data_IF_171026565205
#
_entry.id   IF_171026565205
#
_cell.length_a   1.000
_cell.length_b   1.000
_cell.length_c   1.000
_cell.angle_alpha   90.00
_cell.angle_beta   90.00
_cell.angle_gamma   90.00
#
_symmetry.space_group_name_H-M   'P 1'
#
loop_
_entity.id
_entity.type
_entity.pdbx_description
1 polymer ?
#
# COMPACT_ATOMS: atom_id res chain seq x y z
N UNK A 1 -13.75 -16.55 -1.00
CA UNK A 1 -12.54 -15.64 -0.98
C UNK A 1 -11.57 -15.85 0.57
N UNK A 2 -10.85 -15.95 0.99
CA UNK A 2 -9.99 -16.13 2.00
C UNK A 2 -9.81 -14.91 2.38
N UNK A 3 -10.65 -14.00 3.24
CA UNK A 3 -10.38 -12.39 3.77
C UNK A 3 -8.60 -12.57 4.31
N UNK A 4 -8.46 -13.35 4.97
CA UNK A 4 -6.68 -13.62 5.02
C UNK A 4 -5.67 -13.27 3.67
N UNK A 5 -5.97 -13.59 2.40
CA UNK A 5 -5.42 -13.09 1.77
C UNK A 5 -5.10 -12.21 1.22
N UNK A 6 -6.53 -11.79 1.10
CA UNK A 6 -6.56 -9.90 0.63
C UNK A 6 -6.05 -9.18 2.02
N UNK A 7 -6.53 -9.44 2.92
CA UNK A 7 -5.85 -8.61 3.94
C UNK A 7 -3.96 -7.93 3.64
N UNK A 8 -3.76 -10.26 3.94
CA UNK A 8 -2.32 -9.78 3.41
C UNK A 8 -1.17 -8.49 2.32
N UNK A 9 -2.64 -9.07 1.13
CA UNK A 9 -1.77 -8.72 -0.13
C UNK A 9 -1.83 -7.12 0.09
N UNK A 10 -3.24 -6.41 0.50
CA UNK A 10 -3.24 -5.28 1.26
C UNK A 10 -2.33 -4.60 1.46
N UNK A 11 -2.00 -4.95 2.98
CA UNK A 11 -0.64 -4.69 3.66
C UNK A 11 0.70 -4.93 3.31
N UNK A 12 0.49 -5.63 2.55
CA UNK A 12 2.13 -5.43 1.64
C UNK A 12 2.01 -4.94 1.19
N UNK A 13 1.15 -4.36 -0.08
CA UNK A 13 1.17 -3.05 -0.91
C UNK A 13 1.09 -1.82 -0.79
N UNK A 14 0.49 -1.59 1.10
CA UNK A 14 0.45 -0.37 1.69
C UNK A 14 2.09 -0.09 2.41
N UNK A 15 2.47 -1.29 2.44
CA UNK A 15 4.31 -1.20 2.85
C UNK A 15 4.98 -0.52 2.01
N UNK A 16 4.38 -1.46 1.21
CA UNK A 16 5.43 -0.45 -0.52
C UNK A 16 5.43 0.77 -0.71
N UNK A 17 4.06 1.56 -0.70
CA UNK A 17 3.40 2.50 -0.88
C UNK A 17 3.99 3.44 0.16
N UNK A 18 4.20 3.00 1.68
CA UNK A 18 4.47 3.80 2.49
C UNK A 18 6.22 4.30 2.39
N UNK A 19 6.72 2.81 2.02
CA UNK A 19 8.41 2.62 1.90
C UNK A 19 8.77 4.15 1.02
N UNK A 20 8.12 3.67 -0.83
CA UNK A 20 8.23 4.46 -1.36
C UNK A 20 8.43 6.36 -1.21
N UNK A 21 7.33 6.40 -0.29
CA UNK A 21 6.99 7.93 0.27
C UNK A 21 7.50 8.44 1.02
N UNK A 22 7.84 7.42 1.95
CA UNK A 22 9.38 7.31 3.07
C UNK A 22 10.63 7.64 2.54
N UNK A 23 10.48 6.90 1.28
CA UNK A 23 12.17 7.13 0.57
C UNK A 23 11.95 8.64 -0.43
N UNK A 24 10.98 8.81 -0.76
CA UNK A 24 10.69 10.17 -1.42
C UNK A 24 11.33 11.80 -0.20
N UNK A 25 10.70 11.47 0.45
CA UNK A 25 10.95 12.44 1.41
C UNK A 25 11.85 12.72 2.33
N UNK A 26 12.91 11.69 2.61
CA UNK A 26 14.25 11.43 3.12
C UNK A 26 15.14 11.58 2.22
N UNK A 27 14.84 11.14 1.25
CA UNK A 27 16.10 11.05 0.21
C UNK A 27 15.86 11.62 -1.36
N UNK A 28 14.71 12.14 -1.44
CA UNK A 28 14.53 12.24 -2.84
C UNK A 28 13.91 11.39 -3.72
N UNK A 29 14.38 10.21 -3.17
CA UNK A 29 14.47 8.99 -4.24
C UNK A 29 12.72 8.36 -4.02
N UNK A 30 12.27 8.11 -5.58
CA UNK A 30 10.95 7.96 -5.73
C UNK A 30 11.23 6.29 -6.60
N UNK A 31 11.48 5.08 -5.97
CA UNK A 31 11.45 4.07 -5.90
C UNK A 31 10.49 3.32 -6.87
N UNK A 32 9.32 4.04 -7.05
CA UNK A 32 8.53 3.13 -8.25
C UNK A 32 8.91 3.55 -9.61
N UNK A 33 9.17 5.03 -9.46
CA UNK A 33 9.33 5.48 -10.60
C UNK A 33 10.52 5.13 -11.38
N UNK A 34 11.89 5.30 -10.34
CA UNK A 34 13.27 4.06 -10.84
C UNK A 34 13.15 3.02 -11.12
N UNK A 35 12.33 2.25 -10.74
CA UNK A 35 12.39 0.54 -11.27
C UNK A 35 11.26 0.68 -12.49
N UNK A 36 9.81 1.54 -12.74
CA UNK A 36 9.54 1.49 -13.45
C UNK A 36 8.93 2.30 -14.36
N UNK A 37 9.80 3.38 -14.76
CA UNK A 37 10.11 5.00 -15.18
C UNK A 37 9.22 5.78 -14.65
N UNK A 38 9.28 7.18 -15.43
CA UNK A 38 8.69 8.28 -14.73
C UNK A 38 7.68 8.10 -16.23
N UNK A 39 6.49 8.56 -15.65
CA UNK A 39 5.45 8.65 -16.75
C UNK A 39 4.84 7.40 -17.48
N UNK A 40 5.26 6.11 -16.83
CA UNK A 40 4.46 5.13 -17.63
C UNK A 40 3.22 4.76 -16.80
N UNK A 41 2.74 4.04 -18.23
CA UNK A 41 0.93 3.63 -17.47
C UNK A 41 1.24 2.47 -16.46
N UNK A 42 2.18 2.06 -16.39
CA UNK A 42 2.64 0.75 -15.24
C UNK A 42 2.74 1.30 -14.11
N UNK A 43 3.52 2.64 -13.77
CA UNK A 43 3.42 3.29 -12.75
C UNK A 43 2.52 3.91 -12.31
N UNK A 44 1.47 4.09 -12.78
CA UNK A 44 0.37 4.92 -12.70
C UNK A 44 -0.80 3.84 -12.29
N UNK A 45 -0.67 2.65 -12.43
CA UNK A 45 -1.43 1.39 -12.00
C UNK A 45 -0.97 0.86 -10.80
N UNK A 46 0.32 0.99 -10.44
CA UNK A 46 1.09 0.52 -9.10
C UNK A 46 0.39 1.63 -7.53
N UNK A 47 0.41 3.02 -8.30
CA UNK A 47 -0.37 3.89 -7.40
C UNK A 47 -1.27 3.82 -7.40
N UNK A 48 -2.33 3.61 -8.03
CA UNK A 48 -3.74 3.08 -7.94
C UNK A 48 -3.81 1.99 -7.23
N UNK A 49 -3.27 0.55 -7.59
CA UNK A 49 -3.42 0.03 -6.87
C UNK A 49 -2.76 -0.04 -5.11
N UNK A 50 -1.82 0.69 -4.92
CA UNK A 50 -1.48 1.09 -3.70
C UNK A 50 -2.80 1.98 -3.05
N UNK A 51 -3.31 2.84 -3.55
CA UNK A 51 -4.55 3.64 -2.97
C UNK A 51 -5.32 2.43 -2.51
N UNK A 52 -5.71 1.41 -3.19
CA UNK A 52 -6.89 1.20 -3.20
C UNK A 52 -6.51 0.21 -2.34
N UNK A 53 -5.46 -0.24 -1.62
CA UNK A 53 -4.84 -1.25 -0.97
C UNK A 53 -4.93 -0.43 0.49
N UNK A 54 -4.89 0.93 0.25
CA UNK A 54 -4.74 1.82 1.77
C UNK A 54 -6.27 1.96 1.94
N UNK A 55 -6.96 2.16 0.98
CA UNK A 55 -8.80 2.68 1.06
C UNK A 55 -9.46 1.18 1.80
N UNK A 56 -8.57 -0.19 1.23
CA UNK A 56 -9.37 -1.15 1.98
C UNK A 56 -9.38 -1.67 3.99
N UNK A 57 -7.47 -1.44 3.88
CA UNK A 57 -7.45 -1.74 5.29
C UNK A 57 -7.93 -0.29 5.97
N UNK A 58 -7.76 0.87 5.76
CA UNK A 58 -8.66 1.77 6.79
C UNK A 58 -10.11 0.83 6.81
N UNK A 59 -10.89 0.83 6.23
CA UNK A 59 -12.15 0.24 6.21
C UNK A 59 -12.23 -0.80 6.88
N UNK A 60 -11.25 -2.25 6.73
CA UNK A 60 -11.36 -3.66 7.57
C UNK A 60 -10.14 -3.19 8.51
N UNK A 61 -9.91 -2.26 9.31
CA UNK A 61 -9.02 -2.07 10.22
C UNK A 61 -9.23 -2.62 11.56
N UNK A 62 -10.51 -1.49 11.99
CA UNK A 62 -10.83 -1.97 13.47
C UNK A 62 -11.53 -3.46 13.44
N UNK A 63 -11.89 -4.62 12.45
CA UNK A 63 -12.27 -5.94 12.29
C UNK A 63 -10.62 -6.67 12.24
N UNK A 64 -9.75 -6.33 11.94
CA UNK A 64 -8.32 -6.99 11.65
C UNK A 64 -7.34 -6.61 13.20
N UNK A 65 -7.60 -5.52 13.46
CA UNK A 65 -6.63 -4.75 14.24
C UNK A 65 -7.35 -5.29 15.86
N UNK A 66 -6.61 -6.19 16.32
CA UNK A 66 -6.55 -6.64 18.23
C UNK A 66 -6.72 -4.84 19.50
N UNK A 67 -5.95 -4.59 18.86
CA UNK A 67 -5.71 -3.18 19.91
C UNK A 67 -7.52 -2.56 19.78
N UNK A 68 -7.53 -2.35 18.36
CA UNK A 68 -9.03 -1.64 18.23
C UNK A 68 -10.59 -2.30 18.37
N UNK A 69 -10.33 -3.41 18.60
CA UNK A 69 -11.26 -4.19 18.38
C UNK A 69 -10.50 -5.69 19.68
N UNK A 70 -10.57 -4.81 20.66
CA UNK A 70 -10.24 -5.55 22.57
C UNK A 70 -11.81 -6.47 22.28
N UNK A 71 -11.80 -8.41 22.29
CA UNK A 71 -12.66 -9.17 22.07
C UNK A 71 -13.56 -8.74 23.90
#
# INVERSE_FOLDING_TARGET
MNSKYLHMTAMTLLWVGGLNWGLVGLLDINLVTMLLGDGTMLTKIVYILVGLSTVWIIITHKKDCRICNPG
#
